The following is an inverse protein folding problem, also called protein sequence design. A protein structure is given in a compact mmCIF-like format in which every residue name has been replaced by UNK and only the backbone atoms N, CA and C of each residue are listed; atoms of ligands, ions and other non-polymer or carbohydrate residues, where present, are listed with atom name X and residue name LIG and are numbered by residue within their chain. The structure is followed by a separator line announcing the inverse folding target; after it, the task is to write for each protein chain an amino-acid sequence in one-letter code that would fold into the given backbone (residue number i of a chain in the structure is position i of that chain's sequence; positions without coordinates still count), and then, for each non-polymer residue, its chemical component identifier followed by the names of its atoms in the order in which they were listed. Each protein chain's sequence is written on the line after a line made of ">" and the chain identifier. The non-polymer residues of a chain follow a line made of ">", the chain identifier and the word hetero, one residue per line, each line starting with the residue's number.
data_IF_879598352887
#
_entry.id   IF_879598352887
#
_cell.length_a   1.000
_cell.length_b   1.000
_cell.length_c   1.000
_cell.angle_alpha   90.00
_cell.angle_beta   90.00
_cell.angle_gamma   90.00
#
_symmetry.space_group_name_H-M   'P 1'
#
loop_
_entity.id
_entity.type
_entity.pdbx_description
1 polymer ?
#
# COMPACT_ATOMS: atom_id res chain seq x y z
N UNK A 1 -45.89 -25.34 -9.94
CA UNK A 1 -44.75 -25.51 -10.81
C UNK A 1 -44.24 -23.73 -11.52
N UNK A 2 -44.74 -23.34 -11.96
CA UNK A 2 -44.57 -21.96 -12.64
C UNK A 2 -44.07 -20.89 -10.92
N UNK A 3 -44.71 -21.05 -10.32
CA UNK A 3 -45.07 -20.05 -8.92
C UNK A 3 -43.16 -20.67 -8.33
N UNK A 4 -42.77 -21.98 -8.33
CA UNK A 4 -41.54 -22.09 -7.78
C UNK A 4 -40.57 -21.60 -8.49
N UNK A 5 -40.43 -21.54 -9.90
CA UNK A 5 -39.18 -21.48 -10.64
C UNK A 5 -39.15 -19.83 -10.71
N UNK A 6 -40.53 -18.80 -10.68
CA UNK A 6 -40.48 -17.59 -10.46
C UNK A 6 -39.71 -17.57 -8.74
N UNK A 7 -39.78 -17.79 -7.89
CA UNK A 7 -39.21 -17.35 -6.69
C UNK A 7 -37.99 -18.14 -6.57
N UNK A 8 -37.30 -19.20 -7.63
CA UNK A 8 -35.91 -19.34 -7.44
C UNK A 8 -35.26 -18.35 -8.29
N UNK A 9 -35.85 -17.07 -9.36
CA UNK A 9 -35.15 -16.63 -10.07
C UNK A 9 -35.09 -15.59 -8.71
N UNK A 10 -35.78 -15.02 -8.09
CA UNK A 10 -35.61 -14.19 -7.15
C UNK A 10 -34.95 -14.55 -6.11
N UNK A 11 -34.31 -15.46 -5.34
CA UNK A 11 -33.51 -15.89 -5.13
C UNK A 11 -32.40 -15.68 -4.79
N UNK A 12 -31.89 -16.06 -6.63
CA UNK A 12 -30.56 -16.18 -6.65
C UNK A 12 -30.00 -14.67 -7.33
N UNK A 13 -31.27 -13.61 -7.51
CA UNK A 13 -30.75 -12.69 -7.64
C UNK A 13 -29.66 -11.93 -6.92
N UNK A 14 -29.87 -12.24 -5.61
CA UNK A 14 -28.71 -11.38 -4.55
C UNK A 14 -27.93 -11.43 -4.16
N UNK A 15 -27.71 -12.89 -4.48
CA UNK A 15 -26.09 -13.95 -4.98
C UNK A 15 -25.45 -12.85 -5.43
N UNK A 16 -25.80 -12.21 -6.71
CA UNK A 16 -24.86 -11.58 -8.11
C UNK A 16 -24.57 -10.53 -7.37
N UNK A 17 -25.23 -10.07 -6.89
CA UNK A 17 -25.30 -8.35 -6.62
C UNK A 17 -23.99 -8.27 -5.13
N UNK A 18 -23.89 -9.45 -4.46
CA UNK A 18 -22.75 -9.15 -3.76
C UNK A 18 -21.37 -9.25 -3.69
N UNK A 19 -20.93 -10.05 -4.70
CA UNK A 19 -19.75 -9.92 -5.24
C UNK A 19 -19.12 -8.62 -5.89
N UNK A 20 -20.08 -8.25 -6.84
CA UNK A 20 -20.16 -6.51 -7.60
C UNK A 20 -19.48 -5.41 -6.34
N UNK A 21 -20.28 -5.40 -5.08
CA UNK A 21 -20.04 -4.43 -4.18
C UNK A 21 -18.53 -4.63 -3.53
N UNK A 22 -18.31 -6.07 -2.68
CA UNK A 22 -16.87 -6.45 -2.88
C UNK A 22 -15.55 -6.09 -3.63
N UNK A 23 -15.85 -5.87 -5.05
CA UNK A 23 -15.11 -5.40 -5.49
C UNK A 23 -14.97 -4.40 -5.93
N UNK A 24 -16.03 -2.92 -5.73
CA UNK A 24 -16.09 -1.77 -5.97
C UNK A 24 -15.06 -1.20 -4.57
N UNK A 25 -15.60 -1.94 -3.18
CA UNK A 25 -14.95 -1.58 -1.76
C UNK A 25 -13.38 -1.60 -1.62
N UNK A 26 -13.16 -2.62 -2.74
CA UNK A 26 -11.23 -3.14 -3.18
C UNK A 26 -10.84 -2.45 -3.52
N UNK A 27 -11.23 -1.49 -5.02
CA UNK A 27 -10.66 -0.70 -5.84
C UNK A 27 -10.00 0.74 -5.74
N UNK A 28 -10.63 1.29 -4.42
CA UNK A 28 -10.44 2.72 -4.02
C UNK A 28 -9.13 3.11 -2.54
N UNK A 29 -8.50 1.44 -2.33
CA UNK A 29 -8.34 1.70 -0.75
C UNK A 29 -6.58 1.66 -1.08
N UNK A 30 -6.12 2.75 -1.02
CA UNK A 30 -4.63 2.56 -1.45
C UNK A 30 -3.44 1.57 -0.73
N UNK A 31 -3.53 1.04 0.26
CA UNK A 31 -3.09 0.77 1.24
C UNK A 31 -3.04 -0.92 1.29
N UNK A 32 -2.25 -1.90 0.90
CA UNK A 32 -2.39 -3.28 1.76
C UNK A 32 -1.60 -3.66 3.08
N UNK A 33 -2.03 -4.64 3.45
CA UNK A 33 -1.10 -5.56 4.29
C UNK A 33 -0.47 -6.82 3.79
N UNK A 34 0.86 -7.03 4.35
CA UNK A 34 1.07 -8.35 4.47
C UNK A 34 0.74 -9.26 5.63
N UNK A 35 1.07 -10.42 5.92
CA UNK A 35 0.82 -11.31 6.75
C UNK A 35 1.40 -10.54 7.88
N UNK A 36 2.63 -10.39 7.92
CA UNK A 36 3.45 -9.99 8.92
C UNK A 36 3.29 -8.74 9.12
N UNK A 37 2.05 -8.01 8.97
CA UNK A 37 1.73 -5.91 8.63
C UNK A 37 2.43 -5.57 8.01
N UNK A 38 3.07 -5.35 6.54
CA UNK A 38 4.16 -4.70 6.44
C UNK A 38 3.23 -4.02 5.48
N UNK A 39 3.14 -3.10 5.20
CA UNK A 39 1.98 -1.90 4.67
C UNK A 39 2.90 -2.02 3.17
N UNK A 40 1.91 -1.93 1.81
CA UNK A 40 2.45 -1.64 0.47
C UNK A 40 1.80 -1.39 -0.70
N UNK A 41 2.07 -0.91 -1.54
CA UNK A 41 1.07 0.22 -2.59
C UNK A 41 2.06 -0.39 -4.02
N UNK A 42 1.36 -0.24 -5.02
CA UNK A 42 1.74 -0.47 -5.94
C UNK A 42 1.14 0.92 -7.27
N UNK A 43 2.47 1.71 -7.21
CA UNK A 43 1.70 2.86 -8.41
C UNK A 43 2.26 2.83 -9.39
N UNK A 44 1.73 3.49 -10.15
CA UNK A 44 1.84 3.63 -11.67
C UNK A 44 2.68 4.54 -12.04
N UNK A 45 4.10 4.75 -11.72
CA UNK A 45 4.76 5.51 -11.64
C UNK A 45 6.22 4.93 -11.46
N UNK A 46 7.29 5.41 -12.32
CA UNK A 46 8.74 5.08 -12.57
C UNK A 46 9.40 5.07 -11.05
N UNK A 47 10.46 4.08 -11.02
CA UNK A 47 11.38 3.88 -9.56
C UNK A 47 11.62 5.32 -9.31
N UNK A 48 12.07 6.40 -10.27
CA UNK A 48 13.04 7.17 -9.68
C UNK A 48 12.28 8.12 -9.05
N UNK A 49 10.71 8.44 -9.79
CA UNK A 49 9.86 8.94 -9.58
C UNK A 49 9.11 8.85 -7.72
N UNK A 50 8.79 7.30 -7.52
CA UNK A 50 8.52 7.03 -6.55
C UNK A 50 9.30 7.20 -5.39
N UNK A 51 10.85 7.13 -5.87
CA UNK A 51 11.84 7.84 -4.91
C UNK A 51 12.03 9.01 -4.62
N UNK A 52 11.73 9.89 -5.44
CA UNK A 52 11.88 11.58 -4.92
C UNK A 52 10.73 11.53 -4.00
N UNK A 53 9.18 10.84 -4.12
CA UNK A 53 8.22 11.43 -3.73
C UNK A 53 8.52 10.54 -2.42
N UNK A 54 8.95 9.14 -2.24
CA UNK A 54 9.20 8.55 -0.56
C UNK A 54 10.08 9.69 0.01
N UNK A 55 11.32 10.14 -0.71
CA UNK A 55 12.36 11.01 0.19
C UNK A 55 11.22 12.43 0.36
N UNK A 56 10.58 13.48 -0.52
CA UNK A 56 9.64 14.62 0.14
C UNK A 56 8.79 14.09 1.18
N UNK A 57 8.13 12.88 0.59
CA UNK A 57 7.33 12.46 1.99
C UNK A 57 7.44 12.47 3.17
N UNK A 58 8.72 11.64 3.86
CA UNK A 58 9.51 11.39 4.81
C UNK A 58 10.02 12.96 5.13
N UNK A 59 10.24 13.67 4.64
CA UNK A 59 10.79 14.97 4.61
C UNK A 59 9.62 16.18 5.69
N UNK A 60 8.80 16.06 4.87
CA UNK A 60 7.24 16.38 5.33
C UNK A 60 6.86 15.93 6.62
N UNK A 61 6.79 14.67 6.53
CA UNK A 61 6.55 13.92 7.91
C UNK A 61 7.49 14.29 9.32
N UNK A 62 8.71 14.62 8.91
CA UNK A 62 9.65 14.93 10.18
C UNK A 62 10.40 13.56 10.43
N UNK A 63 10.82 13.08 9.59
CA UNK A 63 11.11 11.64 9.55
C UNK A 63 12.67 11.68 9.08
N UNK A 64 13.76 11.07 9.55
CA UNK A 64 15.13 10.92 9.55
C UNK A 64 15.46 9.68 8.39
N UNK A 65 16.26 10.33 7.31
CA UNK A 65 16.65 9.38 7.11
C UNK A 65 17.80 9.03 7.16
N UNK A 66 18.24 7.51 7.43
CA UNK A 66 19.36 7.13 8.34
C UNK A 66 20.18 6.73 7.25
N UNK A 67 19.94 5.65 5.83
CA UNK A 67 20.46 4.53 4.98
C UNK A 67 19.68 5.17 3.98
N UNK A 68 20.74 4.46 2.56
CA UNK A 68 19.87 4.14 1.26
C UNK A 68 20.81 4.16 0.44
N UNK A 69 20.26 2.87 -0.08
CA UNK A 69 21.30 1.90 -1.19
C UNK A 69 20.02 1.19 -2.21
N UNK A 70 20.86 0.94 -3.21
CA UNK A 70 20.42 0.40 -4.17
C UNK A 70 20.39 -1.37 -4.10
N UNK A 71 19.07 -1.56 -4.07
CA UNK A 71 18.41 -3.02 -4.17
C UNK A 71 18.64 -3.80 -5.86
N UNK A 72 18.38 -5.20 -5.83
CA UNK A 72 18.58 -5.59 -6.95
C UNK A 72 17.71 -4.99 -8.33
N UNK A 73 16.20 -4.85 -7.98
CA UNK A 73 15.19 -4.33 -8.57
C UNK A 73 14.76 -2.97 -7.95
N UNK A 74 15.66 -2.19 -7.54
CA UNK A 74 14.61 -0.89 -6.56
C UNK A 74 15.94 -0.25 -5.79
N UNK A 75 15.54 -0.04 -4.57
CA UNK A 75 16.26 0.91 -3.59
C UNK A 75 15.31 0.74 -2.12
N UNK A 76 16.67 0.17 -1.24
CA UNK A 76 15.95 0.36 0.19
C UNK A 76 15.94 1.82 0.95
N UNK A 77 15.32 2.29 1.81
CA UNK A 77 15.65 3.67 2.41
C UNK A 77 15.62 2.79 3.77
N UNK A 78 16.72 3.31 4.62
CA UNK A 78 16.28 3.15 6.33
C UNK A 78 15.98 4.48 6.93
N UNK A 79 14.57 4.76 7.61
CA UNK A 79 14.77 5.78 8.20
C UNK A 79 14.31 5.35 9.78
N UNK A 80 14.18 6.77 10.76
CA UNK A 80 13.78 6.34 11.77
C UNK A 80 13.23 7.93 12.61
N UNK A 81 12.69 8.01 13.43
CA UNK A 81 12.07 8.62 14.34
C UNK A 81 12.86 8.54 16.09
N UNK A 82 12.27 9.11 17.00
CA UNK A 82 12.56 8.83 18.20
C UNK A 82 12.16 7.31 18.74
N UNK A 83 10.98 6.75 18.01
CA UNK A 83 10.47 5.54 18.38
C UNK A 83 10.42 4.54 17.28
N UNK A 84 10.70 5.11 16.48
CA UNK A 84 10.31 4.00 15.01
C UNK A 84 11.59 3.97 14.42
N UNK A 85 12.06 2.65 14.06
CA UNK A 85 12.23 2.50 12.86
C UNK A 85 11.78 2.02 11.42
N UNK A 86 12.12 2.18 10.50
CA UNK A 86 11.13 2.28 9.22
C UNK A 86 12.55 1.82 8.26
N UNK A 87 11.99 0.85 7.88
CA UNK A 87 12.47 0.11 6.11
C UNK A 87 11.73 0.44 4.96
N UNK A 88 11.58 1.16 4.02
CA UNK A 88 11.37 1.39 2.77
C UNK A 88 12.01 0.42 1.73
N UNK A 89 11.12 -0.24 1.46
CA UNK A 89 11.51 -1.06 0.03
C UNK A 89 10.89 -0.28 -1.37
N UNK A 90 11.62 -0.15 -2.24
CA UNK A 90 10.93 0.44 -3.70
C UNK A 90 11.62 -0.91 -4.76
N UNK A 91 10.71 -1.27 -5.12
CA UNK A 91 10.79 -2.74 -6.03
C UNK A 91 9.81 -2.07 -7.58
N UNK A 92 10.94 -2.20 -8.15
CA UNK A 92 10.33 -1.95 -9.69
C UNK A 92 9.69 -2.87 -10.30
N UNK A 93 8.42 -3.02 -10.64
CA UNK A 93 7.47 -4.28 -11.34
C UNK A 93 7.88 -3.95 -12.49
N UNK A 94 7.79 -2.80 -13.28
CA UNK A 94 7.99 -2.70 -14.38
C UNK A 94 8.75 -1.11 -14.29
N UNK A 95 9.36 -1.13 -15.72
CA UNK A 95 9.94 0.86 -16.40
C UNK A 95 8.79 1.57 -15.54
N UNK A 96 7.58 1.41 -15.59
CA UNK A 96 6.15 2.49 -15.37
C UNK A 96 5.30 1.81 -14.07
N UNK A 97 6.09 0.88 -13.09
CA UNK A 97 5.22 0.05 -12.11
C UNK A 97 5.97 0.37 -10.84
N UNK A 98 6.12 0.97 -9.95
CA UNK A 98 6.79 0.56 -8.48
C UNK A 98 5.83 0.05 -7.53
N UNK A 99 6.14 -0.65 -6.84
CA UNK A 99 6.21 -1.47 -5.54
C UNK A 99 6.55 -0.13 -4.56
N UNK A 100 5.70 -0.05 -3.57
CA UNK A 100 6.49 0.46 -2.36
C UNK A 100 6.38 -0.36 -1.09
N UNK A 101 7.05 -0.91 -0.43
CA UNK A 101 6.84 -1.68 0.80
C UNK A 101 7.31 -1.52 2.60
N UNK A 102 6.55 -0.56 3.62
CA UNK A 102 6.71 0.03 4.82
C UNK A 102 6.67 -0.76 5.63
N UNK A 103 7.81 -0.91 6.44
CA UNK A 103 7.43 -1.72 7.70
C UNK A 103 8.03 -0.78 8.62
N UNK A 104 7.22 -0.47 9.31
CA UNK A 104 7.40 0.71 10.47
C UNK A 104 7.59 -0.20 12.04
N UNK A 105 8.41 -0.33 12.88
CA UNK A 105 8.79 -0.93 13.78
C UNK A 105 9.05 0.28 15.22
N UNK A 106 8.26 -0.33 16.26
CA UNK A 106 8.68 0.37 17.57
C UNK A 106 9.61 -0.65 18.50
N UNK A 107 9.40 -1.67 18.17
CA UNK A 107 10.32 -3.21 18.64
C UNK A 107 10.49 -3.91 17.39
N UNK A 108 11.10 -5.40 17.95
CA UNK A 108 10.75 -6.43 17.43
C UNK A 108 9.56 -6.93 16.77
N UNK A 109 8.73 -6.48 18.16
CA UNK A 109 7.18 -7.24 18.12
C UNK A 109 5.91 -6.52 17.89
N UNK A 110 6.58 -5.08 17.99
CA UNK A 110 5.28 -4.14 17.43
C UNK A 110 5.79 -2.94 16.44
N UNK A 111 4.51 -3.31 15.70
CA UNK A 111 4.67 -2.86 13.97
C UNK A 111 3.79 -1.48 14.14
N UNK A 112 3.93 -0.26 13.78
CA UNK A 112 2.96 1.04 13.48
C UNK A 112 2.75 0.62 12.11
N UNK A 113 0.93 0.04 11.82
CA UNK A 113 0.68 0.43 10.29
C UNK A 113 0.40 1.56 10.25
N UNK A 114 -0.10 2.40 11.35
CA UNK A 114 -0.84 3.89 10.64
C UNK A 114 0.24 4.48 10.12
N UNK A 115 1.59 4.45 11.32
CA UNK A 115 2.72 5.37 10.22
C UNK A 115 2.96 4.96 8.75
N UNK A 116 3.19 3.41 8.86
CA UNK A 116 3.45 2.99 7.20
C UNK A 116 2.12 3.33 6.34
N UNK A 117 1.37 3.23 7.08
CA UNK A 117 0.27 3.30 5.87
C UNK A 117 0.47 4.83 5.69
N UNK A 118 0.27 5.96 6.70
CA UNK A 118 0.71 7.25 6.19
C UNK A 118 1.82 7.56 5.05
N UNK A 119 2.96 7.21 5.41
CA UNK A 119 4.02 7.25 4.70
C UNK A 119 3.64 6.80 3.06
N UNK A 120 2.76 6.00 3.02
CA UNK A 120 2.25 5.58 1.74
C UNK A 120 1.25 6.07 0.99
N UNK A 121 0.52 6.86 1.83
CA UNK A 121 -0.67 8.15 1.41
C UNK A 121 0.12 9.35 1.31
N UNK A 122 0.93 9.84 1.98
CA UNK A 122 1.62 10.85 1.60
C UNK A 122 2.59 11.26 0.21
N UNK A 123 3.54 9.32 -0.04
CA UNK A 123 3.84 9.24 -1.70
C UNK A 123 2.53 9.30 -2.34
N UNK A 124 1.57 8.38 -2.49
CA UNK A 124 0.89 8.72 -3.39
C UNK A 124 0.06 10.50 -3.76
N UNK A 125 0.01 10.98 -2.78
CA UNK A 125 -0.25 12.22 -2.75
C UNK A 125 0.23 13.01 -3.85
N UNK A 126 1.10 13.25 -3.43
CA UNK A 126 2.85 13.67 -4.35
C UNK A 126 2.84 13.29 -5.74
N UNK A 127 2.60 11.83 -5.47
CA UNK A 127 2.60 11.36 -7.15
C UNK A 127 1.36 12.05 -7.90
N UNK A 128 0.26 12.32 -7.30
CA UNK A 128 -1.15 12.29 -7.85
C UNK A 128 -2.05 11.06 -7.97
N UNK A 129 -1.58 9.82 -7.18
CA UNK A 129 -2.29 8.63 -7.28
C UNK A 129 -2.71 8.23 -6.06
#
# INVERSE_FOLDING_TARGET
>A
MIVFRKYFIIFLLPLLSGCAAVALTGAGVGVSYTLSNVAYRTFSSPGDQVYTATVDALKKMGIKIVDDYKSENGRTINASTKELEIEINLEEVTLKTTQIKVDARKSIVLKDKATAAEIINQVGKILGE
#
